data_IF_715117620548
#
_entry.id   IF_715117620548
#
_cell.length_a   1.000
_cell.length_b   1.000
_cell.length_c   1.000
_cell.angle_alpha   90.00
_cell.angle_beta   90.00
_cell.angle_gamma   90.00
#
_symmetry.space_group_name_H-M   'P 1'
#
loop_
_entity.id
_entity.type
_entity.pdbx_description
1 polymer ?
#
# COMPACT_ATOMS: atom_id res chain seq x y z
N UNK A 1 0.35 -19.89 6.91
CA UNK A 1 1.49 -19.19 6.50
C UNK A 1 2.27 -19.82 6.18
N UNK A 2 3.15 -19.43 5.27
CA UNK A 2 4.27 -20.05 4.91
C UNK A 2 5.73 -19.57 5.70
N UNK A 3 6.58 -20.39 5.84
CA UNK A 3 7.92 -20.05 7.08
C UNK A 3 8.62 -18.75 5.88
N UNK A 4 8.77 -18.08 6.89
CA UNK A 4 9.61 -16.77 7.09
C UNK A 4 11.24 -16.54 7.57
N UNK A 5 11.87 -16.57 6.49
CA UNK A 5 13.54 -16.70 6.77
C UNK A 5 13.91 -14.82 6.95
N UNK A 6 14.78 -14.76 8.17
CA UNK A 6 15.38 -13.90 8.15
C UNK A 6 17.32 -13.91 8.42
N UNK A 7 17.80 -12.82 7.48
CA UNK A 7 18.94 -13.35 7.39
C UNK A 7 20.00 -12.26 8.74
N UNK A 8 21.23 -13.25 9.07
CA UNK A 8 22.35 -12.48 10.13
C UNK A 8 22.48 -11.13 9.48
N UNK A 9 22.70 -9.91 10.52
CA UNK A 9 23.01 -8.62 10.59
C UNK A 9 24.40 -8.01 9.95
N UNK A 10 23.93 -7.68 9.34
CA UNK A 10 25.21 -6.95 8.44
C UNK A 10 26.19 -6.10 9.51
N UNK A 11 27.44 -6.09 9.53
CA UNK A 11 28.29 -5.32 10.59
C UNK A 11 28.06 -3.99 10.18
N UNK A 12 27.96 -2.94 11.11
CA UNK A 12 27.57 -1.52 11.54
C UNK A 12 28.30 -0.63 10.71
N UNK A 13 27.98 -0.11 9.69
CA UNK A 13 28.92 1.20 8.99
C UNK A 13 28.28 0.93 7.23
N UNK A 14 26.71 1.45 6.93
CA UNK A 14 26.25 0.48 6.00
C UNK A 14 25.51 2.50 5.51
N UNK A 15 25.66 2.77 4.07
CA UNK A 15 25.06 3.98 3.80
C UNK A 15 23.80 3.95 3.43
N UNK A 16 22.58 4.94 3.10
CA UNK A 16 21.14 4.74 2.73
C UNK A 16 21.70 3.96 1.40
N UNK A 17 20.54 2.76 0.91
CA UNK A 17 20.05 2.52 -0.54
C UNK A 17 21.65 1.51 -1.10
N UNK A 18 22.07 1.11 0.23
CA UNK A 18 23.05 0.06 0.23
C UNK A 18 22.23 -1.10 0.97
N UNK A 19 22.57 -2.16 0.17
CA UNK A 19 22.36 -3.80 0.44
C UNK A 19 22.71 -4.41 1.65
N UNK A 20 21.72 -4.56 2.53
CA UNK A 20 21.82 -4.75 4.20
C UNK A 20 21.38 -5.81 4.35
N UNK A 21 21.27 -6.95 5.24
CA UNK A 21 20.39 -7.89 5.99
C UNK A 21 20.08 -7.63 7.68
N UNK A 22 18.86 -7.61 8.00
CA UNK A 22 18.48 -7.05 9.02
C UNK A 22 17.79 -8.02 9.71
N UNK A 23 17.78 -8.30 11.59
CA UNK A 23 17.27 -9.29 11.85
C UNK A 23 15.80 -9.10 11.49
N UNK A 24 15.17 -8.36 11.33
CA UNK A 24 13.88 -7.80 11.37
C UNK A 24 13.23 -8.40 10.00
N UNK A 25 13.88 -8.30 8.91
CA UNK A 25 13.42 -7.91 7.88
C UNK A 25 13.61 -9.47 7.09
N UNK A 26 12.63 -9.72 6.57
CA UNK A 26 12.12 -11.09 5.70
C UNK A 26 13.05 -11.09 4.19
N UNK A 27 13.91 -12.15 4.75
CA UNK A 27 14.32 -12.02 3.04
C UNK A 27 13.54 -13.13 2.20
N UNK A 28 12.72 -14.20 2.64
CA UNK A 28 11.85 -14.99 2.00
C UNK A 28 10.52 -15.69 2.76
N UNK A 29 9.45 -15.60 2.51
CA UNK A 29 8.11 -16.10 2.88
C UNK A 29 7.65 -17.58 1.52
N UNK A 30 7.77 -18.20 2.11
CA UNK A 30 7.12 -19.18 1.60
C UNK A 30 8.26 -19.64 0.37
N UNK A 31 8.04 -20.37 -0.18
CA UNK A 31 8.94 -20.89 -1.62
C UNK A 31 9.23 -20.01 -2.73
N UNK A 32 8.62 -18.95 -2.78
CA UNK A 32 9.02 -18.33 -3.91
C UNK A 32 9.01 -16.60 -3.63
N UNK A 33 8.54 -15.94 -2.52
CA UNK A 33 8.94 -15.15 -2.42
C UNK A 33 10.04 -14.07 -1.71
N UNK A 34 10.66 -13.43 -2.41
CA UNK A 34 11.94 -13.39 -1.91
C UNK A 34 12.10 -11.70 -1.80
N UNK A 35 13.01 -11.01 -0.72
CA UNK A 35 12.90 -9.79 -0.66
C UNK A 35 14.38 -8.97 -0.24
N UNK A 36 14.40 -7.96 -0.63
CA UNK A 36 16.09 -7.39 -0.07
C UNK A 36 15.43 -5.88 0.24
N UNK A 37 16.51 -5.60 1.52
CA UNK A 37 16.34 -4.12 2.02
C UNK A 37 17.79 -3.49 1.63
N UNK A 38 17.75 -1.99 1.88
CA UNK A 38 18.46 -1.51 2.44
C UNK A 38 19.01 -1.12 3.42
N UNK A 39 20.08 -0.46 4.31
CA UNK A 39 20.73 -0.09 5.50
C UNK A 39 19.18 0.68 6.34
N UNK A 40 18.59 1.11 5.78
CA UNK A 40 17.64 1.63 6.42
C UNK A 40 16.45 0.81 6.79
N UNK A 41 16.81 -0.13 5.79
CA UNK A 41 15.45 -1.11 6.09
C UNK A 41 14.18 -0.96 5.48
N UNK A 42 14.99 0.01 4.34
CA UNK A 42 13.54 -0.21 3.20
C UNK A 42 13.65 -1.34 2.32
N UNK A 43 12.48 -1.74 1.80
CA UNK A 43 12.46 -2.95 0.85
C UNK A 43 12.83 -2.42 -0.38
N UNK A 44 13.82 -2.84 -0.51
CA UNK A 44 14.57 -2.17 -2.10
C UNK A 44 13.92 -3.57 -3.45
N UNK A 45 14.26 -4.88 -2.95
CA UNK A 45 13.43 -5.67 -3.55
C UNK A 45 12.78 -6.46 -3.33
N UNK A 46 11.34 -7.06 -4.17
CA UNK A 46 10.43 -7.59 -3.95
C UNK A 46 10.40 -9.00 -5.28
N UNK A 47 10.17 -10.11 -5.03
CA UNK A 47 10.00 -11.03 -6.16
C UNK A 47 8.65 -11.88 -5.43
N UNK A 48 7.69 -11.78 -6.69
CA UNK A 48 6.71 -11.94 -6.09
C UNK A 48 5.24 -12.46 -7.20
N UNK A 49 4.88 -13.44 -7.01
CA UNK A 49 4.80 -14.60 -8.28
C UNK A 49 5.76 -14.96 -9.53
N UNK A 50 6.85 -14.73 -8.95
CA UNK A 50 8.40 -15.10 -10.23
C UNK A 50 8.36 -13.57 -10.92
N UNK A 51 7.94 -13.08 -10.49
CA UNK A 51 8.04 -11.35 -11.16
C UNK A 51 8.96 -10.17 -10.16
N UNK A 52 9.87 -9.95 -10.13
CA UNK A 52 10.95 -9.45 -9.38
C UNK A 52 10.50 -8.16 -9.74
N UNK A 53 10.79 -7.09 -8.61
CA UNK A 53 10.41 -5.44 -8.63
C UNK A 53 11.57 -4.95 -8.01
N UNK A 54 11.53 -3.55 -8.06
CA UNK A 54 12.85 -2.82 -7.19
C UNK A 54 11.58 -1.93 -6.71
N UNK A 55 12.06 -1.40 -5.37
CA UNK A 55 11.22 -0.31 -4.76
C UNK A 55 12.38 1.02 -5.21
N UNK A 56 12.70 2.12 -5.50
CA UNK A 56 13.06 3.40 -5.36
C UNK A 56 13.05 4.06 -4.17
N UNK A 57 13.85 4.67 -3.11
CA UNK A 57 13.66 5.96 -1.86
C UNK A 57 14.06 6.94 -2.21
N UNK A 58 12.91 7.82 -2.08
CA UNK A 58 13.60 9.41 -2.06
C UNK A 58 14.42 9.13 -0.94
N UNK A 59 15.43 10.60 -0.33
CA UNK A 59 15.92 11.05 0.40
C UNK A 59 15.26 11.08 2.02
N UNK A 60 13.74 10.80 1.86
CA UNK A 60 13.07 11.01 3.31
C UNK A 60 12.38 9.75 3.40
N UNK A 61 12.86 8.43 2.81
CA UNK A 61 12.56 7.26 2.76
C UNK A 61 11.43 7.23 2.80
N UNK A 62 11.06 7.61 1.45
CA UNK A 62 9.67 7.39 0.95
C UNK A 62 9.57 7.10 -1.00
N UNK A 63 8.77 5.88 -0.76
CA UNK A 63 9.02 5.07 -2.18
C UNK A 63 8.84 6.22 -2.77
N UNK A 64 9.75 6.52 -4.62
CA UNK A 64 9.32 7.33 -5.40
C UNK A 64 9.31 6.56 -6.57
N UNK A 65 9.73 5.57 -6.84
CA UNK A 65 10.00 4.71 -8.20
C UNK A 65 9.31 3.26 -7.92
N UNK A 66 8.61 2.71 -8.57
CA UNK A 66 8.55 0.93 -8.49
C UNK A 66 8.85 0.86 -9.97
N UNK A 67 10.00 -0.39 -10.39
CA UNK A 67 10.35 -0.63 -11.45
C UNK A 67 10.32 -2.26 -11.52
N UNK A 68 10.40 -2.86 -12.77
CA UNK A 68 10.36 -4.18 -12.82
C UNK A 68 11.55 -4.11 -14.11
N UNK A 69 13.06 -4.59 -13.68
CA UNK A 69 14.06 -4.55 -14.32
C UNK A 69 14.67 -2.72 -14.58
N UNK A 70 14.87 -2.51 -15.83
CA UNK A 70 15.01 -1.43 -16.00
C UNK A 70 13.41 -0.23 -16.64
N UNK A 71 12.31 -0.85 -16.30
CA UNK A 71 11.58 -0.01 -16.17
C UNK A 71 10.18 0.33 -15.60
N UNK A 72 9.96 1.89 -15.51
CA UNK A 72 9.30 2.32 -14.42
C UNK A 72 7.91 1.68 -14.39
N UNK A 73 7.79 1.57 -13.56
CA UNK A 73 5.72 0.43 -13.32
C UNK A 73 5.05 1.66 -12.83
N UNK A 74 5.84 2.40 -11.53
CA UNK A 74 5.10 3.92 -11.19
C UNK A 74 6.69 4.98 -10.64
N UNK A 75 5.58 5.73 -11.00
CA UNK A 75 6.41 7.31 -10.31
C UNK A 75 5.42 7.97 -9.08
N UNK A 76 5.91 8.30 -8.06
CA UNK A 76 5.06 9.10 -7.11
C UNK A 76 5.79 10.23 -6.46
N UNK A 77 4.85 11.25 -6.53
CA UNK A 77 5.41 12.59 -6.17
C UNK A 77 4.60 13.25 -5.24
N UNK A 78 5.08 13.89 -4.28
CA UNK A 78 4.98 14.49 -2.66
C UNK A 78 4.72 15.77 -2.09
N UNK A 79 3.55 16.44 -1.83
CA UNK A 79 4.13 17.80 -1.39
C UNK A 79 4.77 17.93 -0.06
N UNK A 80 5.11 19.17 0.30
CA UNK A 80 6.30 19.41 0.89
C UNK A 80 5.48 19.02 2.65
N UNK A 81 4.74 18.89 2.84
CA UNK A 81 4.39 17.66 4.11
C UNK A 81 4.01 16.28 4.01
N UNK A 82 4.67 15.38 3.09
CA UNK A 82 4.46 13.99 2.84
C UNK A 82 3.65 13.58 1.77
N UNK A 83 2.67 13.91 1.57
CA UNK A 83 1.03 13.58 1.23
C UNK A 83 1.89 13.31 -0.28
N UNK A 84 0.95 12.13 -0.36
CA UNK A 84 1.07 11.66 -2.23
C UNK A 84 -0.15 12.80 -3.30
N UNK A 85 0.89 13.16 -3.43
CA UNK A 85 -0.18 13.83 -4.64
C UNK A 85 -0.29 13.90 -6.11
N UNK A 86 0.53 13.14 -6.45
CA UNK A 86 0.77 11.94 -7.95
C UNK A 86 1.23 11.14 -7.70
N UNK A 87 0.57 9.93 -8.48
CA UNK A 87 0.93 8.57 -8.91
C UNK A 87 1.11 8.28 -10.52
N UNK A 88 1.77 7.93 -11.21
CA UNK A 88 2.11 7.74 -13.06
C UNK A 88 2.31 6.29 -12.85
N UNK A 89 1.64 5.58 -13.01
CA UNK A 89 1.42 4.17 -13.30
C UNK A 89 1.77 4.23 -15.06
N UNK A 90 3.02 4.46 -15.74
CA UNK A 90 3.37 3.89 -16.80
C UNK A 90 2.58 4.95 -17.56
N UNK A 91 1.90 6.02 -17.65
CA UNK A 91 1.30 7.10 -18.30
C UNK A 91 0.23 7.10 -18.03
N UNK A 92 -0.71 6.30 -17.25
CA UNK A 92 -1.55 6.69 -16.48
C UNK A 92 -1.46 7.22 -15.04
N UNK A 93 -1.63 8.82 -15.68
CA UNK A 93 -1.47 9.58 -13.94
C UNK A 93 -2.40 9.83 -13.36
N UNK A 94 -2.41 9.85 -12.31
CA UNK A 94 -3.59 10.48 -11.37
C UNK A 94 -3.34 11.12 -10.56
N UNK A 95 -3.69 12.43 -10.33
CA UNK A 95 -3.35 13.58 -9.22
C UNK A 95 -4.47 13.65 -8.30
N UNK A 96 -4.14 13.89 -6.95
CA UNK A 96 -4.79 13.26 -5.64
C UNK A 96 -4.50 15.10 -4.66
N UNK A 97 -6.62 14.79 -4.90
CA UNK A 97 -6.54 16.20 -3.95
C UNK A 97 -7.15 15.90 -2.62
N UNK A 98 -5.92 15.82 -1.52
CA UNK A 98 -6.62 14.84 -0.08
C UNK A 98 -7.42 13.24 -0.66
N UNK A 99 -8.24 13.34 0.36
CA UNK A 99 -8.75 12.22 0.41
C UNK A 99 -10.40 12.33 -0.56
N UNK A 100 -10.87 13.14 -1.20
CA UNK A 100 -11.77 13.43 -1.63
C UNK A 100 -11.78 13.74 -3.13
N UNK A 101 -10.85 13.96 -3.90
CA UNK A 101 -10.85 14.42 -5.27
C UNK A 101 -9.54 13.18 -5.78
N UNK A 102 -9.92 12.37 -6.86
CA UNK A 102 -8.64 12.41 -7.52
C UNK A 102 -8.84 12.32 -9.45
N UNK A 103 -8.23 12.70 -10.13
CA UNK A 103 -8.21 13.06 -11.17
C UNK A 103 -6.91 11.75 -12.37
N UNK A 104 -7.57 10.98 -12.51
CA UNK A 104 -7.01 10.32 -13.66
C UNK A 104 -6.75 10.62 -15.32
N UNK A 105 -5.48 10.36 -15.73
CA UNK A 105 -5.75 11.14 -17.01
C UNK A 105 -4.91 9.72 -17.66
N UNK A 106 -4.99 8.84 -18.55
CA UNK A 106 -4.63 8.02 -19.75
C UNK A 106 -4.61 8.36 -21.06
N UNK A 107 -3.51 8.74 -21.78
CA UNK A 107 -3.67 9.33 -23.21
C UNK A 107 -4.64 10.48 -23.43
N UNK A 108 -5.59 10.35 -24.06
CA UNK A 108 -6.79 11.48 -23.93
C UNK A 108 -7.45 11.43 -23.37
N UNK A 109 -8.17 10.05 -22.21
CA UNK A 109 -9.18 9.80 -21.19
C UNK A 109 -8.69 10.51 -20.09
N UNK A 110 -10.19 11.32 -19.76
CA UNK A 110 -9.70 11.00 -17.80
C UNK A 110 -11.22 10.93 -17.37
N UNK A 111 -10.65 10.54 -16.25
CA UNK A 111 -11.28 9.81 -15.01
C UNK A 111 -11.62 10.46 -13.95
N UNK A 112 -12.57 11.22 -13.48
CA UNK A 112 -13.14 12.20 -12.43
C UNK A 112 -13.18 11.30 -11.35
N UNK A 113 -12.83 11.38 -9.96
CA UNK A 113 -13.61 10.38 -8.89
C UNK A 113 -13.28 11.52 -7.78
N UNK A 114 -14.86 11.32 -7.28
CA UNK A 114 -14.86 12.31 -6.27
C UNK A 114 -15.60 11.28 -4.87
N UNK A 115 -15.19 11.55 -3.74
CA UNK A 115 -15.44 10.31 -2.69
C UNK A 115 -16.23 11.36 -1.84
N UNK A 116 -17.14 10.98 -1.40
CA UNK A 116 -17.80 11.34 -0.03
C UNK A 116 -18.13 10.47 1.18
N UNK A 117 -17.82 10.81 2.43
CA UNK A 117 -17.32 10.63 3.99
C UNK A 117 -18.80 11.62 4.79
N UNK A 118 -19.69 10.56 5.40
CA UNK A 118 -20.32 10.52 6.27
C UNK A 118 -19.56 9.73 7.88
N UNK A 119 -19.47 10.37 8.84
CA UNK A 119 -18.96 9.80 10.33
C UNK A 119 -17.64 9.15 10.41
N UNK A 120 -16.68 10.13 9.50
CA UNK A 120 -15.74 9.56 9.53
C UNK A 120 -15.25 8.17 8.40
N UNK A 121 -16.46 7.26 7.85
CA UNK A 121 -16.61 6.53 6.88
C UNK A 121 -16.76 6.98 5.39
N UNK A 122 -16.22 6.18 4.77
CA UNK A 122 -16.48 5.97 3.10
C UNK A 122 -18.03 5.27 2.62
N UNK A 123 -18.94 6.47 2.03
CA UNK A 123 -20.26 6.05 2.27
C UNK A 123 -20.41 5.91 0.40
N UNK A 124 -19.72 6.54 -0.14
CA UNK A 124 -20.20 6.87 -2.02
C UNK A 124 -18.69 7.43 -2.75
N UNK A 125 -19.00 7.32 -3.48
CA UNK A 125 -18.13 7.92 -4.79
C UNK A 125 -19.07 8.25 -6.23
N UNK A 126 -18.49 9.13 -6.42
CA UNK A 126 -18.97 9.95 -8.04
C UNK A 126 -17.85 9.66 -8.60
N UNK A 127 -17.79 8.17 -10.32
CA UNK A 127 -16.90 8.58 -11.28
C UNK A 127 -17.81 9.23 -12.43
N UNK A 128 -16.80 10.14 -12.87
CA UNK A 128 -17.36 10.74 -14.23
C UNK A 128 -19.03 11.48 -14.17
N UNK A 129 -19.63 11.78 -13.04
CA UNK A 129 -20.66 11.95 -12.80
C UNK A 129 -21.87 11.34 -12.32
N UNK A 130 -21.28 9.65 -12.55
CA UNK A 130 -22.24 8.65 -11.80
C UNK A 130 -21.71 8.43 -10.65
N UNK A 131 -23.03 8.28 -9.72
CA UNK A 131 -22.85 7.84 -7.96
C UNK A 131 -22.78 6.41 -7.63
N UNK A 132 -21.84 6.19 -6.96
CA UNK A 132 -21.71 4.57 -6.52
C UNK A 132 -22.14 4.61 -4.96
N UNK A 133 -22.38 3.71 -4.46
CA UNK A 133 -22.78 3.46 -2.80
C UNK A 133 -21.71 2.73 -2.32
N UNK A 134 -20.94 2.80 -1.25
CA UNK A 134 -19.74 2.35 -0.99
C UNK A 134 -20.36 1.69 0.41
N UNK A 135 -20.07 0.52 1.10
CA UNK A 135 -19.99 -0.14 2.34
C UNK A 135 -18.68 -0.79 2.69
N UNK A 136 -18.24 -0.28 3.65
CA UNK A 136 -17.33 -0.65 4.07
C UNK A 136 -17.29 -2.03 5.47
N UNK A 137 -16.01 -2.45 6.18
CA UNK A 137 -16.91 -3.18 7.50
C UNK A 137 -15.99 -2.03 8.31
N UNK A 138 -15.77 -3.03 9.64
CA UNK A 138 -15.61 -2.20 10.67
C UNK A 138 -14.15 -1.42 10.55
N UNK A 139 -13.29 -1.73 9.99
CA UNK A 139 -12.00 -1.12 9.94
C UNK A 139 -11.56 0.09 8.84
N UNK A 140 -13.50 0.11 8.31
CA UNK A 140 -13.54 0.94 7.20
C UNK A 140 -12.73 0.87 5.41
N UNK A 141 -12.51 -0.80 5.47
CA UNK A 141 -12.20 -1.20 4.33
C UNK A 141 -13.50 -1.64 3.17
N UNK A 142 -13.43 -0.90 1.67
CA UNK A 142 -14.21 -1.43 0.80
C UNK A 142 -14.99 -2.67 0.96
N UNK A 143 -15.76 -2.92 1.37
CA UNK A 143 -16.14 -4.42 1.57
C UNK A 143 -17.40 -4.48 -0.08
N UNK A 144 -18.58 -3.70 -0.55
CA UNK A 144 -19.62 -3.56 -1.11
C UNK A 144 -19.29 -2.70 -2.08
N UNK A 145 -19.72 -2.22 -3.37
CA UNK A 145 -20.18 -1.32 -3.72
C UNK A 145 -21.60 -1.52 -4.90
N UNK A 146 -22.38 -0.57 -4.94
CA UNK A 146 -23.70 -0.59 -5.67
C UNK A 146 -24.03 -0.01 -6.21
N UNK A 147 -24.46 0.33 -7.30
CA UNK A 147 -24.89 0.86 -8.45
C UNK A 147 -26.04 2.25 -8.07
N UNK A 148 -26.27 3.37 -8.02
CA UNK A 148 -26.83 4.57 -8.09
C UNK A 148 -28.26 3.69 -7.48
N UNK A 149 -28.90 2.60 -8.54
CA UNK A 149 -30.16 2.01 -7.95
C UNK A 149 -29.67 0.91 -6.67
N UNK A 150 -29.07 0.72 -6.28
CA UNK A 150 -28.99 -0.03 -5.39
C UNK A 150 -28.77 -2.11 -6.10
N UNK A 151 -27.97 -2.01 -7.37
CA UNK A 151 -27.32 -2.63 -7.79
C UNK A 151 -25.84 -3.71 -7.54
N UNK A 152 -26.21 -4.66 -6.85
CA UNK A 152 -24.25 -5.29 -6.63
C UNK A 152 -23.19 -5.42 -7.43
N UNK A 153 -22.53 -3.95 -7.69
CA UNK A 153 -21.42 -3.97 -9.01
C UNK A 153 -20.54 -4.63 -8.07
N UNK A 154 -19.82 -4.53 -7.15
CA UNK A 154 -18.58 -5.16 -6.56
C UNK A 154 -18.22 -5.72 -5.10
N UNK A 155 -17.69 -6.79 -4.38
CA UNK A 155 -17.52 -7.20 -3.05
C UNK A 155 -16.15 -7.84 -3.36
N UNK A 156 -15.73 -7.06 -2.48
CA UNK A 156 -14.26 -7.73 -1.57
C UNK A 156 -14.33 -8.14 -0.46
N UNK A 157 -13.51 -9.33 0.09
CA UNK A 157 -13.52 -9.53 1.45
C UNK A 157 -12.18 -10.21 1.50
N UNK A 158 -11.31 -9.75 2.43
CA UNK A 158 -10.29 -9.54 2.94
C UNK A 158 -9.62 -10.57 3.65
N UNK A 159 -8.55 -10.81 3.97
CA UNK A 159 -8.32 -11.73 5.01
C UNK A 159 -7.84 -10.64 6.04
N UNK A 160 -7.20 -11.43 7.54
CA UNK A 160 -7.23 -10.61 8.41
C UNK A 160 -5.92 -9.68 8.52
N UNK A 161 -4.93 -9.95 7.27
CA UNK A 161 -3.93 -8.89 7.08
C UNK A 161 -4.11 -8.15 5.65
N UNK A 162 -5.33 -7.75 4.82
CA UNK A 162 -5.56 -7.02 3.80
C UNK A 162 -5.43 -7.75 2.32
N UNK A 163 -5.26 -9.12 1.84
CA UNK A 163 -5.43 -10.01 1.00
C UNK A 163 -6.77 -10.04 0.56
N UNK A 164 -6.97 -9.54 -0.77
CA UNK A 164 -8.36 -10.23 -1.18
C UNK A 164 -8.33 -11.63 -0.89
N UNK A 165 -9.26 -12.30 0.30
CA UNK A 165 -9.93 -13.57 0.37
C UNK A 165 -11.10 -13.82 -0.88
N UNK A 166 -11.76 -12.45 -1.08
CA UNK A 166 -12.75 -12.89 -2.51
C UNK A 166 -12.75 -11.78 -3.42
N UNK A 167 -13.40 -12.08 -4.28
CA UNK A 167 -13.71 -10.40 -5.06
C UNK A 167 -14.88 -11.03 -6.07
N UNK A 168 -15.63 -10.10 -6.45
CA UNK A 168 -16.38 -10.04 -7.79
C UNK A 168 -17.25 -8.97 -8.04
N UNK A 169 -17.25 -8.71 -9.78
CA UNK A 169 -16.74 -7.35 -10.17
C UNK A 169 -15.79 -6.65 -10.45
N UNK A 170 -15.63 -5.65 -10.64
CA UNK A 170 -14.22 -4.64 -10.53
C UNK A 170 -14.75 -3.24 -9.96
N UNK A 171 -14.01 -2.95 -8.68
CA UNK A 171 -14.39 -1.96 -7.99
C UNK A 171 -13.85 -0.81 -8.32
N UNK A 172 -14.65 0.28 -8.63
CA UNK A 172 -14.48 0.86 -8.79
C UNK A 172 -13.06 2.57 -8.53
N UNK A 173 -12.76 1.98 -7.30
CA UNK A 173 -11.65 2.67 -6.36
C UNK A 173 -10.67 1.52 -5.76
N UNK A 174 -9.50 2.62 -5.86
CA UNK A 174 -8.08 1.58 -5.40
C UNK A 174 -8.25 1.49 -3.83
N UNK A 175 -9.39 2.54 -3.28
CA UNK A 175 -9.17 2.17 -1.95
C UNK A 175 -9.93 1.10 -1.42
N UNK A 176 -9.12 0.29 -0.58
CA UNK A 176 -9.70 -0.77 -0.32
C UNK A 176 -9.49 -1.56 0.95
N UNK A 177 -8.49 -2.08 1.80
CA UNK A 177 -8.18 -2.09 3.13
C UNK A 177 -7.87 -1.73 3.50
N UNK A 178 -8.53 -1.53 4.91
CA UNK A 178 -8.46 -0.21 6.20
C UNK A 178 -8.74 1.33 5.64
N UNK A 179 -9.29 1.76 4.12
CA UNK A 179 -9.37 2.55 3.34
C UNK A 179 -7.90 2.95 2.75
N UNK A 180 -7.15 2.41 2.47
CA UNK A 180 -5.97 3.14 2.03
C UNK A 180 -5.95 2.42 0.47
N UNK A 181 -5.01 2.98 -0.12
CA UNK A 181 -4.61 3.32 -1.96
C UNK A 181 -4.33 1.63 -1.89
N UNK A 182 -4.65 0.77 -2.64
CA UNK A 182 -4.31 -0.27 -3.29
C UNK A 182 -3.57 0.38 -4.71
N UNK A 183 -2.23 -0.21 -4.79
CA UNK A 183 -0.93 0.49 -5.43
C UNK A 183 -0.87 -1.11 -6.16
N UNK A 184 -1.17 -1.45 -7.25
CA UNK A 184 -1.64 -2.87 -7.82
C UNK A 184 0.22 -3.30 -8.26
N UNK A 185 0.75 -2.07 -8.51
CA UNK A 185 1.69 -2.47 -9.04
C UNK A 185 2.70 -3.15 -7.65
N UNK A 186 4.18 -3.47 -8.24
CA UNK A 186 5.04 -4.28 -7.30
C UNK A 186 4.57 -5.55 -7.21
N UNK A 187 3.18 -6.07 -7.23
CA UNK A 187 2.65 -7.63 -6.72
C UNK A 187 1.02 -7.01 -5.18
N UNK A 188 0.74 -5.70 -5.61
CA UNK A 188 -0.06 -4.99 -4.72
C UNK A 188 0.57 -5.00 -3.51
N UNK A 189 0.59 -3.46 -3.18
CA UNK A 189 0.88 -2.92 -1.61
C UNK A 189 0.11 -1.33 -1.66
N UNK A 190 -0.23 -1.55 -0.36
CA UNK A 190 -1.00 -0.27 0.28
C UNK A 190 -0.28 0.80 0.50
N UNK A 191 -0.56 1.57 0.20
CA UNK A 191 -0.03 3.15 0.74
C UNK A 191 -1.25 3.97 1.87
N UNK A 192 -0.14 3.52 2.90
CA UNK A 192 -0.55 4.51 4.41
C UNK A 192 -0.14 5.74 4.37
N UNK A 193 0.06 6.65 3.88
CA UNK A 193 0.54 8.09 3.42
C UNK A 193 2.23 8.26 3.61
N UNK A 194 2.67 7.31 4.78
CA UNK A 194 4.24 7.65 5.10
C UNK A 194 4.80 6.54 4.68
N UNK A 195 4.51 4.99 4.41
CA UNK A 195 4.77 4.15 4.47
C UNK A 195 3.83 3.19 3.61
N UNK A 196 4.53 2.03 2.23
CA UNK A 196 4.05 0.71 1.87
C UNK A 196 3.66 -0.18 2.62
N UNK A 197 2.42 -0.93 2.43
CA UNK A 197 2.52 -2.15 3.37
C UNK A 197 1.84 -2.82 2.60
N UNK A 198 2.74 -4.37 2.93
CA UNK A 198 2.26 -5.94 2.17
C UNK A 198 1.35 -6.57 2.93
N UNK A 199 0.40 -6.62 2.35
CA UNK A 199 -0.83 -7.27 2.83
C UNK A 199 -0.24 -9.04 2.49
N UNK A 200 0.63 -9.44 1.96
CA UNK A 200 1.23 -10.38 1.75
C UNK A 200 1.81 -11.37 2.58
N UNK A 201 2.59 -10.30 3.41
CA UNK A 201 4.02 -10.30 4.72
C UNK A 201 2.99 -10.18 5.79
N UNK A 202 2.12 -9.03 5.98
CA UNK A 202 1.20 -8.47 6.88
C UNK A 202 2.34 -7.14 7.70
N UNK A 203 3.12 -6.52 6.85
CA UNK A 203 4.00 -5.28 7.51
C UNK A 203 4.54 -4.47 6.93
N UNK A 204 4.69 -3.21 7.13
CA UNK A 204 5.57 -2.28 6.57
C UNK A 204 6.54 -3.19 5.30
N UNK A 205 6.46 -2.15 4.52
CA UNK A 205 8.24 -2.21 3.34
C UNK A 205 9.55 -1.05 3.62
N UNK A 206 8.92 -0.39 5.38
CA UNK A 206 10.02 0.94 5.50
C UNK A 206 9.55 0.37 6.93
N UNK A 207 11.26 -0.01 7.56
CA UNK A 207 10.78 0.92 8.80
C UNK A 207 10.28 2.14 9.32
N UNK A 208 9.81 1.83 10.67
CA UNK A 208 8.84 3.19 11.00
C UNK A 208 10.19 4.34 11.51
N UNK A 209 10.05 5.41 11.03
CA UNK A 209 10.95 6.80 11.07
C UNK A 209 10.55 7.66 12.63
N UNK A 210 9.79 7.60 13.21
CA UNK A 210 9.45 7.69 14.36
C UNK A 210 9.80 7.39 15.92
N UNK A 211 10.29 6.55 15.36
CA UNK A 211 10.88 5.33 16.57
C UNK A 211 11.91 6.04 16.82
N UNK A 212 11.42 7.61 18.01
CA UNK A 212 11.85 7.98 18.55
C UNK A 212 11.33 7.59 20.19
N UNK A 213 11.82 6.59 20.98
CA UNK A 213 11.71 6.66 22.53
C UNK A 213 12.29 5.50 23.42
N UNK A 214 12.99 5.31 23.77
CA UNK A 214 13.83 4.42 24.60
C UNK A 214 13.46 2.77 24.85
N UNK A 215 13.06 2.44 23.92
CA UNK A 215 12.75 0.39 23.92
C UNK A 215 13.70 -0.23 23.50
N UNK A 216 14.58 -0.70 23.24
CA UNK A 216 15.45 -1.30 21.85
C UNK A 216 14.45 -2.67 21.46
N UNK A 217 12.96 -2.97 21.79
CA UNK A 217 12.62 -4.19 21.40
C UNK A 217 11.10 -4.21 20.99
N UNK A 218 11.08 -2.40 21.07
CA UNK A 218 9.63 -2.59 19.74
C UNK A 218 10.10 -2.88 17.99
N UNK A 219 9.54 -3.48 17.36
CA UNK A 219 9.44 -4.37 16.21
C UNK A 219 9.25 -2.81 15.24
N UNK A 220 10.37 -2.65 14.14
CA UNK A 220 9.93 -1.56 13.58
C UNK A 220 9.83 -1.65 12.68
N UNK A 221 8.59 -2.55 12.48
CA UNK A 221 7.93 -2.96 10.85
C UNK A 221 6.84 -3.27 11.38
N UNK A 222 5.80 -2.95 12.76
CA UNK A 222 4.78 -3.41 13.37
C UNK A 222 3.52 -3.59 12.22
N UNK A 223 3.04 -4.56 12.52
CA UNK A 223 1.70 -4.99 11.36
C UNK A 223 0.66 -3.54 11.64
N UNK A 224 -0.17 -3.69 10.60
CA UNK A 224 -1.15 -2.31 10.68
C UNK A 224 -2.64 -2.66 11.79
N UNK A 225 -1.91 -2.11 12.72
CA UNK A 225 -2.71 -2.28 13.78
C UNK A 225 -2.52 -3.90 14.50
N UNK A 226 -1.83 -4.29 15.76
CA UNK A 226 -1.68 -5.31 16.81
C UNK A 226 -2.84 -5.78 17.03
N UNK A 227 -3.51 -7.01 16.25
CA UNK A 227 -4.57 -7.64 16.27
C UNK A 227 -6.08 -7.08 15.95
N UNK A 228 -6.00 -6.71 14.05
CA UNK A 228 -7.51 -6.11 14.22
C UNK A 228 -8.48 -7.05 13.92
N UNK A 229 -9.18 -7.84 14.88
CA UNK A 229 -9.90 -8.62 15.35
C UNK A 229 -10.92 -7.82 16.27
N UNK A 230 -10.07 -7.25 17.13
CA UNK A 230 -10.96 -6.18 18.23
C UNK A 230 -10.58 -4.42 18.53
N UNK A 231 -10.96 -3.74 18.10
CA UNK A 231 -11.66 -2.46 18.31
C UNK A 231 -11.46 -1.94 20.09
N UNK A 232 -10.41 -1.96 20.39
CA UNK A 232 -10.25 -0.89 21.79
C UNK A 232 -9.27 -0.97 21.99
N UNK A 233 -8.38 0.23 22.19
CA UNK A 233 -7.60 1.06 21.90
C UNK A 233 -6.65 1.04 20.83
N UNK A 234 -6.99 1.98 20.07
CA UNK A 234 -6.30 2.21 19.20
C UNK A 234 -5.99 4.13 19.31
#
# INVERSE_FOLDING_TARGET
MGSTVYGAPSPGNCRAGTPATKPHAVQQAGSSNVYSYDCNGNMTGRTVGGVTYTLVYDAENRVQQVKQGSTVLAGYTHDADGNRVKADFGGSVTVYVGAYYEKTTSGSSTTITKYYQAGGQRIALRVNGVVRWLATDHLGSTALTVSETGGRMSEIRYKPWGESRYTFGATPTQRRFTGQVLDEVAGGLYFYNARYYDPALGRFASADTSVFSVVKNLATFGTAGRSCVSASLC
#
